data_IF_844238638731
#
_entry.id   IF_844238638731
#
_cell.length_a   1.000
_cell.length_b   1.000
_cell.length_c   1.000
_cell.angle_alpha   90.00
_cell.angle_beta   90.00
_cell.angle_gamma   90.00
#
_symmetry.space_group_name_H-M   'P 1'
#
loop_
_entity.id
_entity.type
_entity.pdbx_description
1 polymer ?
2 polymer ?
3 water ?
#
# COMPACT_ATOMS: atom_id res chain seq x y z
N UNK A 26 -14.28 -10.53 15.46
CA UNK A 26 -13.64 -9.42 14.67
C UNK A 26 -12.16 -9.68 14.47
N UNK A 27 -11.72 -9.37 13.26
CA UNK A 27 -10.33 -9.53 12.86
C UNK A 27 -9.72 -8.24 12.23
N UNK A 28 -10.29 -7.09 12.62
CA UNK A 28 -9.70 -5.81 12.29
C UNK A 28 -9.22 -5.18 13.60
N UNK A 29 -7.90 -5.07 13.76
CA UNK A 29 -7.28 -4.24 14.80
C UNK A 29 -7.58 -2.77 14.49
N UNK A 30 -7.21 -1.86 15.41
CA UNK A 30 -7.45 -0.39 15.24
C UNK A 30 -6.80 -0.01 13.89
N UNK A 31 -5.72 -0.65 13.77
CA UNK A 31 -4.96 0.12 12.69
C UNK A 31 -5.44 -0.26 11.27
N UNK A 32 -5.76 -1.54 11.18
CA UNK A 32 -6.39 -2.11 10.00
C UNK A 32 -7.68 -1.36 9.71
N UNK A 33 -8.48 -1.20 10.75
CA UNK A 33 -9.73 -0.52 10.68
C UNK A 33 -9.61 0.98 10.32
N UNK A 34 -8.86 1.84 11.07
CA UNK A 34 -8.77 3.31 10.71
C UNK A 34 -8.32 3.53 9.30
N UNK A 35 -7.38 2.72 8.81
CA UNK A 35 -6.97 2.83 7.44
C UNK A 35 -8.11 2.55 6.44
N UNK A 36 -8.96 1.56 6.76
CA UNK A 36 -10.11 1.20 5.87
C UNK A 36 -11.07 2.34 5.83
N UNK A 37 -11.51 2.75 7.01
CA UNK A 37 -12.27 4.00 7.20
C UNK A 37 -11.68 5.17 6.42
N UNK A 38 -10.39 5.49 6.64
CA UNK A 38 -9.79 6.72 6.04
C UNK A 38 -9.89 6.60 4.55
N UNK A 39 -9.59 5.43 3.99
CA UNK A 39 -9.65 5.25 2.55
C UNK A 39 -11.08 5.40 1.94
N UNK A 40 -12.09 5.01 2.75
CA UNK A 40 -13.51 5.06 2.34
C UNK A 40 -13.96 6.54 2.29
N UNK A 41 -13.82 7.23 3.42
CA UNK A 41 -14.00 8.69 3.54
C UNK A 41 -13.34 9.46 2.38
N UNK A 42 -12.05 9.24 2.12
CA UNK A 42 -11.38 9.92 1.02
C UNK A 42 -12.04 9.55 -0.31
N UNK A 43 -12.55 8.33 -0.43
CA UNK A 43 -13.02 7.90 -1.75
C UNK A 43 -14.39 8.60 -2.06
N UNK A 44 -15.25 8.70 -1.02
CA UNK A 44 -16.47 9.50 -0.96
C UNK A 44 -16.16 10.97 -1.37
N UNK A 45 -15.24 11.65 -0.63
CA UNK A 45 -14.68 12.99 -1.00
C UNK A 45 -14.37 13.07 -2.50
N UNK A 46 -13.85 12.02 -3.08
CA UNK A 46 -13.44 12.13 -4.45
C UNK A 46 -14.62 11.97 -5.41
N UNK A 47 -15.71 11.38 -4.90
CA UNK A 47 -16.87 11.16 -5.79
C UNK A 47 -17.66 12.50 -5.79
N UNK A 48 -17.86 13.04 -4.57
CA UNK A 48 -18.41 14.38 -4.29
C UNK A 48 -17.61 15.52 -4.92
N UNK A 49 -16.38 15.80 -4.43
CA UNK A 49 -15.62 16.96 -4.93
C UNK A 49 -14.92 16.73 -6.25
N UNK A 50 -14.84 15.49 -6.71
CA UNK A 50 -14.00 15.21 -7.90
C UNK A 50 -12.59 14.76 -7.51
N UNK A 51 -11.98 13.92 -8.35
CA UNK A 51 -10.62 13.41 -8.14
C UNK A 51 -9.55 14.53 -7.98
N UNK A 52 -9.52 15.47 -8.95
CA UNK A 52 -8.57 16.62 -9.00
C UNK A 52 -8.66 17.46 -7.76
N UNK A 53 -9.86 17.66 -7.26
CA UNK A 53 -9.99 18.48 -6.11
C UNK A 53 -9.31 17.82 -4.92
N UNK A 54 -9.48 16.50 -4.80
CA UNK A 54 -8.91 15.76 -3.66
C UNK A 54 -7.39 15.61 -3.85
N UNK A 55 -6.97 15.26 -5.07
CA UNK A 55 -5.55 15.24 -5.40
C UNK A 55 -4.84 16.52 -4.97
N UNK A 56 -5.48 17.64 -5.28
CA UNK A 56 -4.92 18.96 -5.01
C UNK A 56 -4.48 19.12 -3.56
N UNK A 57 -5.32 18.63 -2.66
CA UNK A 57 -5.08 18.56 -1.23
C UNK A 57 -4.16 17.39 -0.71
N UNK A 58 -4.08 16.25 -1.43
CA UNK A 58 -3.49 15.00 -0.87
C UNK A 58 -2.33 14.41 -1.65
N UNK A 59 -2.12 14.90 -2.88
CA UNK A 59 -1.06 14.41 -3.74
C UNK A 59 0.35 14.74 -3.19
N UNK A 60 1.29 13.85 -3.49
CA UNK A 60 2.68 14.13 -3.31
C UNK A 60 2.96 15.58 -3.79
N UNK A 61 3.81 16.32 -3.08
CA UNK A 61 4.02 17.76 -3.44
C UNK A 61 4.22 18.01 -4.97
N UNK A 62 3.37 18.81 -5.60
CA UNK A 62 3.44 18.91 -7.07
C UNK A 62 3.97 20.30 -7.51
N UNK A 63 4.46 21.04 -6.52
CA UNK A 63 4.95 22.41 -6.60
C UNK A 63 5.92 22.65 -5.43
N UNK A 64 6.97 23.51 -5.67
CA UNK A 64 7.92 23.85 -4.58
C UNK A 64 7.16 24.44 -3.38
N UNK A 65 6.07 25.19 -3.61
CA UNK A 65 5.32 25.73 -2.46
C UNK A 65 4.67 24.68 -1.54
N UNK A 66 4.58 23.43 -2.00
CA UNK A 66 3.92 22.35 -1.20
C UNK A 66 4.87 21.45 -0.38
N UNK A 67 6.19 21.63 -0.57
CA UNK A 67 7.22 20.75 0.00
C UNK A 67 7.22 20.59 1.51
N UNK A 68 6.69 21.58 2.23
CA UNK A 68 6.70 21.45 3.71
C UNK A 68 5.43 20.82 4.28
N UNK A 69 4.42 20.67 3.42
CA UNK A 69 3.17 19.96 3.73
C UNK A 69 3.41 18.46 3.89
N UNK A 70 3.77 18.08 5.11
CA UNK A 70 4.33 16.77 5.43
C UNK A 70 3.39 15.61 5.20
N UNK A 71 2.07 15.82 5.43
CA UNK A 71 1.01 14.78 5.27
C UNK A 71 1.13 14.19 3.83
N UNK A 72 1.53 15.01 2.83
CA UNK A 72 1.59 14.59 1.46
C UNK A 72 2.56 13.49 1.08
N UNK A 73 3.58 13.25 1.91
CA UNK A 73 4.49 12.21 1.56
C UNK A 73 3.81 10.84 1.82
N UNK A 74 2.66 10.88 2.50
CA UNK A 74 1.93 9.71 2.96
C UNK A 74 0.47 9.68 2.37
N UNK A 75 -0.21 10.81 2.25
CA UNK A 75 -1.63 10.78 2.05
C UNK A 75 -2.02 10.37 0.58
N UNK A 76 -1.14 10.51 -0.42
CA UNK A 76 -1.33 9.89 -1.73
C UNK A 76 -1.77 8.37 -1.56
N UNK A 77 -1.39 7.66 -0.50
CA UNK A 77 -1.78 6.28 -0.29
C UNK A 77 -3.28 6.16 -0.09
N UNK A 78 -3.93 7.28 0.29
CA UNK A 78 -5.33 7.27 0.76
C UNK A 78 -6.34 7.46 -0.42
N UNK A 79 -5.85 7.69 -1.64
CA UNK A 79 -6.69 8.10 -2.76
C UNK A 79 -6.91 6.97 -3.71
N UNK A 80 -8.15 6.63 -3.97
CA UNK A 80 -8.41 5.64 -5.05
C UNK A 80 -9.28 6.20 -6.19
N UNK A 81 -8.95 5.79 -7.41
CA UNK A 81 -9.49 6.29 -8.67
C UNK A 81 -10.56 5.44 -9.37
N UNK A 82 -10.73 4.22 -8.92
CA UNK A 82 -11.75 3.34 -9.47
C UNK A 82 -12.18 2.35 -8.40
N UNK A 83 -13.42 1.92 -8.49
CA UNK A 83 -14.08 1.02 -7.53
C UNK A 83 -13.34 -0.30 -7.28
N UNK A 84 -12.79 -0.84 -8.36
CA UNK A 84 -11.98 -2.06 -8.38
C UNK A 84 -10.61 -1.90 -7.64
N UNK A 85 -9.98 -0.74 -7.87
CA UNK A 85 -8.84 -0.18 -7.11
C UNK A 85 -9.07 -0.13 -5.58
N UNK A 86 -10.04 0.65 -5.10
CA UNK A 86 -10.24 0.64 -3.68
C UNK A 86 -10.54 -0.79 -3.15
N UNK A 87 -11.41 -1.52 -3.83
CA UNK A 87 -11.93 -2.81 -3.33
C UNK A 87 -10.86 -3.90 -3.21
N UNK A 88 -10.10 -4.12 -4.29
CA UNK A 88 -8.92 -5.01 -4.22
C UNK A 88 -7.84 -4.60 -3.18
N UNK A 89 -7.49 -3.30 -3.14
CA UNK A 89 -6.52 -2.72 -2.17
C UNK A 89 -7.01 -3.05 -0.75
N UNK A 90 -8.25 -2.68 -0.42
CA UNK A 90 -8.78 -2.96 0.93
C UNK A 90 -9.02 -4.41 1.30
N UNK A 91 -9.16 -5.27 0.29
CA UNK A 91 -9.32 -6.68 0.54
C UNK A 91 -8.00 -7.22 1.00
N UNK A 92 -6.95 -7.04 0.21
CA UNK A 92 -5.61 -7.34 0.64
C UNK A 92 -5.15 -6.70 1.97
N UNK A 93 -5.45 -5.40 2.17
CA UNK A 93 -5.12 -4.71 3.42
C UNK A 93 -5.78 -5.41 4.58
N UNK A 94 -7.08 -5.66 4.47
CA UNK A 94 -7.84 -6.26 5.56
C UNK A 94 -7.20 -7.58 6.01
N UNK A 95 -6.79 -8.35 5.00
CA UNK A 95 -6.24 -9.64 5.16
C UNK A 95 -4.77 -9.68 5.69
N UNK A 96 -3.82 -9.15 4.93
CA UNK A 96 -2.42 -9.16 5.29
C UNK A 96 -2.13 -8.17 6.41
N UNK A 97 -2.44 -6.89 6.18
CA UNK A 97 -2.49 -5.90 7.22
C UNK A 97 -3.08 -6.41 8.53
N UNK A 98 -4.31 -6.94 8.47
CA UNK A 98 -4.97 -7.59 9.62
C UNK A 98 -4.22 -8.79 10.25
N UNK A 99 -3.66 -9.67 9.41
CA UNK A 99 -2.77 -10.75 9.89
C UNK A 99 -1.61 -10.12 10.69
N UNK A 100 -0.89 -9.18 10.04
CA UNK A 100 0.28 -8.49 10.64
C UNK A 100 -0.06 -7.84 11.99
N UNK A 101 -1.19 -7.14 12.08
CA UNK A 101 -1.60 -6.49 13.32
C UNK A 101 -1.85 -7.49 14.41
N UNK A 102 -2.65 -8.53 14.14
CA UNK A 102 -3.04 -9.52 15.14
C UNK A 102 -1.82 -10.29 15.69
N UNK A 103 -1.03 -10.88 14.80
CA UNK A 103 0.13 -11.66 15.19
C UNK A 103 1.32 -10.85 15.72
N UNK A 104 1.60 -9.66 15.14
CA UNK A 104 2.84 -8.86 15.39
C UNK A 104 2.65 -7.48 16.07
N UNK A 105 1.41 -7.00 16.11
CA UNK A 105 1.03 -5.82 16.86
C UNK A 105 0.76 -4.64 15.95
N UNK A 106 -0.07 -3.72 16.43
CA UNK A 106 -0.39 -2.50 15.77
C UNK A 106 0.83 -1.68 15.29
N UNK A 107 1.90 -1.59 16.10
CA UNK A 107 3.02 -0.70 15.71
C UNK A 107 3.82 -1.20 14.52
N UNK A 108 3.93 -2.53 14.38
CA UNK A 108 4.65 -3.14 13.18
C UNK A 108 3.92 -2.69 11.86
N UNK A 109 2.59 -2.73 11.91
CA UNK A 109 1.78 -2.44 10.72
C UNK A 109 1.93 -0.95 10.43
N UNK A 110 1.85 -0.12 11.48
CA UNK A 110 2.16 1.33 11.35
C UNK A 110 3.46 1.62 10.57
N UNK A 111 4.51 0.89 10.90
CA UNK A 111 5.81 1.19 10.37
C UNK A 111 5.98 0.61 8.98
N UNK A 112 5.61 -0.66 8.75
CA UNK A 112 5.47 -1.15 7.33
C UNK A 112 4.72 -0.09 6.53
N UNK A 113 3.57 0.35 7.05
CA UNK A 113 2.71 1.30 6.28
C UNK A 113 3.39 2.64 5.97
N UNK A 114 3.94 3.31 7.00
CA UNK A 114 4.63 4.61 6.80
C UNK A 114 5.83 4.50 5.85
N UNK A 115 6.56 3.40 5.99
CA UNK A 115 7.75 3.21 5.21
C UNK A 115 7.38 2.90 3.80
N UNK A 116 6.43 1.98 3.63
CA UNK A 116 6.03 1.62 2.22
C UNK A 116 5.43 2.80 1.47
N UNK A 117 4.48 3.47 2.08
CA UNK A 117 3.87 4.73 1.52
C UNK A 117 4.87 5.80 1.16
N UNK A 118 5.83 6.06 2.04
CA UNK A 118 6.80 7.12 1.78
C UNK A 118 7.75 6.70 0.64
N UNK A 119 8.28 5.47 0.72
CA UNK A 119 9.23 5.00 -0.25
C UNK A 119 8.63 4.73 -1.66
N UNK A 120 7.45 4.10 -1.69
CA UNK A 120 6.69 3.91 -3.00
C UNK A 120 6.37 5.25 -3.63
N UNK A 121 5.86 6.17 -2.81
CA UNK A 121 5.56 7.54 -3.28
C UNK A 121 6.81 8.15 -3.89
N UNK A 122 7.98 7.96 -3.25
CA UNK A 122 9.21 8.55 -3.73
C UNK A 122 9.61 8.01 -5.16
N UNK A 123 9.60 6.68 -5.31
CA UNK A 123 9.99 6.08 -6.58
C UNK A 123 8.90 6.41 -7.67
N UNK A 124 7.61 6.27 -7.33
CA UNK A 124 6.59 6.64 -8.27
C UNK A 124 6.81 8.02 -8.80
N UNK A 125 6.99 9.03 -7.96
CA UNK A 125 7.04 10.41 -8.54
C UNK A 125 8.30 10.63 -9.34
N UNK A 126 9.35 9.88 -8.97
CA UNK A 126 10.62 9.95 -9.67
C UNK A 126 10.41 9.55 -11.14
N UNK A 127 9.91 8.35 -11.35
CA UNK A 127 9.70 7.82 -12.68
C UNK A 127 8.66 8.63 -13.42
N UNK A 128 7.54 8.92 -12.77
CA UNK A 128 6.37 9.42 -13.46
C UNK A 128 5.74 10.71 -12.95
N UNK A 129 6.29 11.37 -11.94
CA UNK A 129 5.73 12.67 -11.54
C UNK A 129 4.68 12.45 -10.46
N UNK A 130 4.10 13.53 -9.92
CA UNK A 130 3.43 13.40 -8.62
C UNK A 130 1.97 12.97 -8.67
N UNK A 131 1.42 12.68 -9.87
CA UNK A 131 -0.07 12.47 -9.99
C UNK A 131 -0.40 11.01 -9.91
N UNK A 132 -0.59 10.51 -8.70
CA UNK A 132 -0.70 9.05 -8.46
C UNK A 132 -1.30 8.93 -7.10
N UNK A 133 -1.84 7.76 -6.80
CA UNK A 133 -2.53 7.52 -5.51
C UNK A 133 -2.93 6.07 -5.40
N UNK A 134 -3.23 5.61 -4.20
CA UNK A 134 -3.59 4.23 -3.94
C UNK A 134 -2.75 3.60 -2.83
N UNK A 135 -3.40 2.72 -2.08
CA UNK A 135 -2.82 1.86 -1.09
C UNK A 135 -1.97 0.67 -1.65
N UNK A 136 -1.81 0.58 -2.94
CA UNK A 136 -1.23 -0.65 -3.42
C UNK A 136 0.29 -0.72 -3.29
N UNK A 137 0.97 0.43 -3.10
CA UNK A 137 2.42 0.38 -2.73
C UNK A 137 2.55 -0.38 -1.44
N UNK A 138 1.67 -0.05 -0.48
CA UNK A 138 1.61 -0.64 0.85
C UNK A 138 1.13 -2.13 0.82
N UNK A 139 0.11 -2.45 0.01
CA UNK A 139 -0.34 -3.84 -0.15
C UNK A 139 0.83 -4.71 -0.66
N UNK A 140 1.60 -4.23 -1.62
CA UNK A 140 2.78 -4.94 -2.10
C UNK A 140 3.86 -5.16 -1.03
N UNK A 141 4.08 -4.13 -0.18
CA UNK A 141 4.97 -4.27 0.97
C UNK A 141 4.46 -5.38 1.86
N UNK A 142 3.13 -5.41 2.14
CA UNK A 142 2.52 -6.45 3.02
C UNK A 142 2.58 -7.86 2.40
N UNK A 143 2.35 -7.98 1.10
CA UNK A 143 2.52 -9.25 0.41
C UNK A 143 3.95 -9.80 0.52
N UNK A 144 4.93 -9.00 0.08
CA UNK A 144 6.32 -9.39 0.19
C UNK A 144 6.72 -9.66 1.64
N UNK A 145 6.22 -8.85 2.57
CA UNK A 145 6.54 -9.02 3.96
C UNK A 145 6.00 -10.30 4.55
N UNK A 146 4.69 -10.53 4.46
CA UNK A 146 4.04 -11.77 4.99
C UNK A 146 4.63 -13.05 4.34
N UNK A 147 4.92 -13.02 3.05
CA UNK A 147 5.51 -14.15 2.38
C UNK A 147 6.89 -14.48 2.94
N UNK A 148 7.84 -13.56 2.78
CA UNK A 148 9.26 -13.80 3.13
C UNK A 148 9.51 -14.05 4.63
N UNK A 149 8.62 -13.53 5.47
CA UNK A 149 8.71 -13.72 6.90
C UNK A 149 8.07 -15.05 7.31
N UNK A 150 7.28 -15.69 6.44
CA UNK A 150 6.70 -17.02 6.71
C UNK A 150 7.77 -18.07 6.40
N UNK A 151 8.53 -17.77 5.34
CA UNK A 151 9.59 -18.57 4.72
C UNK A 151 10.93 -18.60 5.46
N UNK A 152 11.19 -17.58 6.28
CA UNK A 152 12.46 -17.42 7.02
C UNK A 152 12.19 -17.43 8.52
N UNK A 153 10.92 -17.57 8.89
CA UNK A 153 10.53 -17.60 10.31
C UNK A 153 9.22 -18.38 10.55
N UNK A 154 9.16 -19.67 10.22
CA UNK A 154 7.84 -20.19 10.67
C UNK A 154 7.23 -19.73 12.08
N UNK A 155 7.89 -18.90 12.90
CA UNK A 155 7.43 -18.47 14.26
C UNK A 155 6.62 -17.14 14.74
N UNK A 156 6.16 -16.17 13.89
CA UNK A 156 5.15 -15.12 14.21
C UNK A 156 3.80 -15.84 14.37
N UNK A 157 3.75 -17.10 13.90
CA UNK A 157 3.40 -17.58 12.51
C UNK A 157 2.59 -16.63 11.63
N UNK A 158 3.36 -15.79 10.99
CA UNK A 158 2.84 -15.04 9.91
C UNK A 158 3.21 -15.89 8.69
N UNK A 159 2.22 -16.23 7.87
CA UNK A 159 2.56 -16.83 6.56
C UNK A 159 1.60 -16.50 5.40
N UNK A 160 2.15 -16.54 4.19
CA UNK A 160 1.32 -16.42 3.01
C UNK A 160 1.05 -17.81 2.41
N UNK A 161 -0.17 -18.27 2.67
CA UNK A 161 -0.78 -19.50 2.17
C UNK A 161 -0.58 -19.63 0.66
N UNK A 162 -0.06 -20.79 0.24
CA UNK A 162 0.18 -21.16 -1.17
C UNK A 162 -0.87 -20.68 -2.17
N UNK A 163 -2.15 -20.93 -1.92
CA UNK A 163 -3.15 -20.40 -2.81
C UNK A 163 -3.02 -18.89 -2.88
N UNK A 164 -2.73 -18.24 -1.75
CA UNK A 164 -2.62 -16.77 -1.77
C UNK A 164 -1.32 -16.24 -2.41
N UNK A 165 -0.21 -16.98 -2.35
CA UNK A 165 0.94 -16.60 -3.17
C UNK A 165 0.56 -16.55 -4.65
N UNK A 166 -0.27 -17.50 -5.08
CA UNK A 166 -0.73 -17.53 -6.47
C UNK A 166 -1.57 -16.31 -6.76
N UNK A 167 -2.59 -16.03 -5.95
CA UNK A 167 -3.42 -14.87 -6.22
C UNK A 167 -2.50 -13.56 -6.16
N UNK A 168 -1.49 -13.52 -5.28
CA UNK A 168 -0.58 -12.34 -5.17
C UNK A 168 0.29 -12.15 -6.43
N UNK A 169 0.87 -13.26 -6.91
CA UNK A 169 1.66 -13.28 -8.17
C UNK A 169 0.87 -12.80 -9.38
N UNK A 170 -0.36 -13.26 -9.50
CA UNK A 170 -1.20 -12.84 -10.61
C UNK A 170 -1.45 -11.32 -10.50
N UNK A 171 -1.58 -10.84 -9.26
CA UNK A 171 -1.82 -9.43 -8.96
C UNK A 171 -0.63 -8.61 -9.41
N UNK A 172 0.55 -8.96 -8.88
CA UNK A 172 1.80 -8.41 -9.36
C UNK A 172 1.84 -8.37 -10.91
N UNK A 173 1.63 -9.52 -11.55
CA UNK A 173 1.71 -9.63 -13.01
C UNK A 173 0.76 -8.65 -13.69
N UNK A 174 -0.43 -8.52 -13.17
CA UNK A 174 -1.43 -7.72 -13.90
C UNK A 174 -1.02 -6.20 -14.00
N UNK A 175 -0.23 -5.76 -13.01
CA UNK A 175 0.20 -4.37 -12.88
C UNK A 175 1.33 -4.14 -13.83
N UNK A 176 2.40 -4.94 -13.67
CA UNK A 176 3.54 -4.93 -14.58
C UNK A 176 3.13 -4.87 -16.11
N UNK A 177 2.21 -5.72 -16.57
CA UNK A 177 1.88 -5.84 -18.01
C UNK A 177 0.65 -5.06 -18.32
N UNK A 178 0.23 -4.27 -17.33
CA UNK A 178 -0.90 -3.30 -17.41
C UNK A 178 -2.22 -3.90 -17.85
N UNK A 179 -2.64 -4.99 -17.19
CA UNK A 179 -3.80 -5.77 -17.63
C UNK A 179 -5.15 -5.25 -17.14
N UNK A 180 -5.18 -4.04 -16.59
CA UNK A 180 -6.39 -3.54 -15.90
C UNK A 180 -7.17 -2.52 -16.73
N UNK A 181 -6.46 -1.68 -17.48
CA UNK A 181 -7.09 -0.73 -18.39
C UNK A 181 -7.32 0.66 -17.81
N UNK A 182 -6.59 0.98 -16.75
CA UNK A 182 -6.31 2.34 -16.31
C UNK A 182 -4.89 2.09 -15.85
N UNK A 183 -3.98 3.02 -16.06
CA UNK A 183 -2.57 2.68 -15.91
C UNK A 183 -1.95 2.86 -14.47
N UNK A 184 -0.80 2.23 -14.27
CA UNK A 184 -0.43 1.70 -12.96
C UNK A 184 0.82 2.37 -12.52
N UNK A 185 0.88 2.54 -11.21
CA UNK A 185 2.03 3.15 -10.56
C UNK A 185 3.14 2.09 -10.43
N UNK A 186 3.89 1.88 -11.52
CA UNK A 186 4.82 0.72 -11.47
C UNK A 186 5.97 0.96 -10.49
N UNK A 187 6.41 2.21 -10.29
CA UNK A 187 7.52 2.55 -9.37
C UNK A 187 7.09 2.18 -7.96
N UNK A 188 5.92 2.68 -7.60
CA UNK A 188 5.28 2.41 -6.33
C UNK A 188 5.10 0.91 -6.04
N UNK A 189 4.83 0.12 -7.06
CA UNK A 189 4.73 -1.34 -6.91
C UNK A 189 6.06 -2.00 -6.60
N UNK A 190 7.10 -1.69 -7.39
CA UNK A 190 8.42 -2.31 -7.19
C UNK A 190 8.97 -1.92 -5.80
N UNK A 191 9.14 -0.60 -5.58
CA UNK A 191 9.49 0.03 -4.28
C UNK A 191 8.72 -0.60 -3.11
N UNK A 192 7.39 -0.68 -3.24
CA UNK A 192 6.51 -1.27 -2.23
C UNK A 192 6.96 -2.68 -1.88
N UNK A 193 7.15 -3.53 -2.91
CA UNK A 193 7.46 -4.96 -2.65
C UNK A 193 8.85 -5.09 -2.01
N UNK A 194 9.79 -4.27 -2.51
CA UNK A 194 11.18 -4.18 -2.04
C UNK A 194 11.26 -3.92 -0.53
N UNK A 195 10.79 -2.73 -0.08
CA UNK A 195 10.51 -2.42 1.34
C UNK A 195 9.89 -3.59 2.14
N UNK A 196 8.92 -4.29 1.58
CA UNK A 196 8.31 -5.38 2.38
C UNK A 196 9.27 -6.56 2.52
N UNK A 197 9.97 -6.87 1.45
CA UNK A 197 11.03 -7.88 1.48
C UNK A 197 12.15 -7.45 2.46
N UNK A 198 12.71 -6.25 2.29
CA UNK A 198 13.76 -5.72 3.18
C UNK A 198 13.37 -5.83 4.66
N UNK A 199 12.12 -5.53 4.99
CA UNK A 199 11.70 -5.59 6.40
C UNK A 199 11.49 -7.00 6.93
N UNK A 200 10.92 -7.89 6.12
CA UNK A 200 10.81 -9.31 6.46
C UNK A 200 12.24 -9.89 6.73
N UNK A 201 13.17 -9.59 5.80
CA UNK A 201 14.56 -9.93 5.96
C UNK A 201 15.04 -9.48 7.34
N UNK A 202 15.22 -8.18 7.54
CA UNK A 202 15.56 -7.62 8.86
C UNK A 202 14.88 -8.35 10.03
N UNK A 203 13.57 -8.59 9.93
CA UNK A 203 12.82 -9.08 11.08
C UNK A 203 13.09 -10.53 11.43
N UNK A 204 13.48 -11.30 10.44
CA UNK A 204 13.46 -12.75 10.58
C UNK A 204 14.84 -13.14 11.11
N UNK A 205 15.86 -12.49 10.56
CA UNK A 205 17.20 -12.37 11.13
C UNK A 205 17.16 -11.95 12.64
N UNK A 206 16.40 -12.69 13.44
CA UNK A 206 16.25 -12.52 14.90
C UNK A 206 16.33 -13.92 15.57
N UNK A 207 15.38 -14.27 16.45
CA UNK A 207 15.32 -15.62 17.10
C UNK A 207 13.90 -16.21 17.10
C UNK B 1 -2.66 10.31 -15.23
N UNK B 2 -3.53 10.21 -14.21
CA UNK B 2 -3.24 9.63 -12.91
C UNK B 2 -2.68 8.20 -13.09
N UNK B 3 -1.93 7.70 -12.09
CA UNK B 3 -1.51 6.30 -12.04
C UNK B 3 -1.96 5.68 -10.75
N UNK B 4 -2.47 4.44 -10.83
CA UNK B 4 -3.08 3.76 -9.66
C UNK B 4 -2.03 2.84 -9.06
N UNK B 5 -1.90 2.98 -7.72
CA UNK B 5 -0.97 2.24 -6.92
C UNK B 5 -1.86 1.30 -6.12
#
# INVERSE_FOLDING_TARGET
MGSSHHHHHHSSGLVPRGSHMAALRERAGPVTWVMMIACVVVFIAMQILGDQEVMLWLAWPFDPTLKFEFWRYFTHALMHFSLMHILFNLLWWWYLGGAVEKRLGSGKLIVITLISALLSGYVQQKFSGPWFGGLSGVVYALMGYVWLRGERDPQSGIYLQRGLIIFALIWIVAGWFDLFGMSMANGAHIAGLAVGLAMAFVDSLNARKRK
XVRMX
#
